data_IF_118655932532
#
_entry.id   IF_118655932532
#
_cell.length_a   1.000
_cell.length_b   1.000
_cell.length_c   1.000
_cell.angle_alpha   90.00
_cell.angle_beta   90.00
_cell.angle_gamma   90.00
#
_symmetry.space_group_name_H-M   'P 1'
#
loop_
_entity.id
_entity.type
_entity.pdbx_description
1 polymer ?
#
# COMPACT_ATOMS: atom_id res chain seq x y z
N UNK A 1 -16.62 3.12 -8.65
CA UNK A 1 -15.81 4.24 -9.34
C UNK A 1 -15.06 3.56 -10.56
N UNK A 2 -15.82 3.51 -11.89
CA UNK A 2 -15.22 2.54 -12.80
C UNK A 2 -15.08 3.17 -13.91
N UNK A 3 -14.30 3.95 -13.94
CA UNK A 3 -13.57 5.05 -15.49
C UNK A 3 -12.36 3.94 -15.86
N UNK A 4 -12.60 4.15 -17.46
CA UNK A 4 -11.50 3.70 -18.18
C UNK A 4 -10.26 4.28 -17.72
N UNK A 5 -10.23 6.10 -17.44
CA UNK A 5 -8.84 6.60 -16.62
C UNK A 5 -8.52 6.04 -15.66
N UNK A 6 -9.50 5.84 -14.75
CA UNK A 6 -9.32 5.07 -12.87
C UNK A 6 -8.51 3.89 -13.30
N UNK A 7 -9.04 2.96 -14.34
CA UNK A 7 -8.28 1.65 -14.53
C UNK A 7 -7.10 1.83 -15.42
N UNK A 8 -6.86 2.61 -16.00
CA UNK A 8 -5.25 2.69 -16.07
C UNK A 8 -4.57 3.32 -15.52
N UNK A 9 -5.12 4.48 -14.67
CA UNK A 9 -3.95 4.70 -13.42
C UNK A 9 -3.76 3.71 -12.53
N UNK A 10 -4.29 2.41 -12.05
CA UNK A 10 -4.31 1.59 -11.30
C UNK A 10 -3.40 0.63 -12.10
N UNK A 11 -3.17 0.67 -13.29
CA UNK A 11 -2.43 -0.11 -13.89
C UNK A 11 -0.96 0.45 -14.23
N UNK A 12 -0.72 1.83 -13.59
CA UNK A 12 0.44 2.41 -13.91
C UNK A 12 0.66 2.12 -12.27
N UNK A 13 0.05 2.05 -11.04
CA UNK A 13 0.13 1.68 -9.98
C UNK A 13 0.80 0.45 -9.72
N UNK A 14 0.18 -0.43 -10.31
CA UNK A 14 0.49 -2.07 -10.01
C UNK A 14 1.95 -2.31 -11.09
N UNK A 15 2.58 -1.30 -11.86
CA UNK A 15 3.41 -1.63 -12.74
C UNK A 15 4.51 -1.19 -11.65
N UNK A 16 4.24 -0.22 -11.28
CA UNK A 16 5.10 0.35 -9.81
C UNK A 16 5.15 -0.53 -9.12
N UNK A 17 4.25 -1.29 -8.41
CA UNK A 17 4.64 -1.80 -7.06
C UNK A 17 4.95 -2.89 -7.08
N UNK A 18 4.67 -4.12 -9.07
CA UNK A 18 5.61 -5.00 -9.17
C UNK A 18 6.75 -4.73 -8.85
N UNK A 19 7.62 -3.54 -9.82
CA UNK A 19 8.61 -3.77 -9.82
C UNK A 19 9.89 -3.29 -8.27
N UNK A 20 8.58 -2.12 -7.39
CA UNK A 20 8.85 -2.29 -6.23
C UNK A 20 9.29 -3.30 -5.11
N UNK A 21 8.20 -4.19 -5.55
CA UNK A 21 8.35 -6.06 -4.75
C UNK A 21 9.54 -6.46 -5.44
N UNK A 22 9.93 -6.70 -6.45
CA UNK A 22 11.17 -7.30 -7.40
C UNK A 22 12.18 -6.76 -6.24
N UNK A 23 12.54 -5.21 -6.30
CA UNK A 23 13.72 -4.67 -5.91
C UNK A 23 13.07 -4.49 -4.24
N UNK A 24 12.46 -4.43 -3.88
CA UNK A 24 12.31 -5.24 -1.81
C UNK A 24 12.89 -6.50 -1.66
N UNK A 25 12.71 -7.46 -2.58
CA UNK A 25 12.58 -9.01 -1.92
C UNK A 25 13.97 -9.38 -2.55
N UNK A 26 14.69 -8.62 -3.11
CA UNK A 26 16.43 -8.49 -4.00
C UNK A 26 17.22 -7.80 -2.57
N UNK A 27 17.01 -6.77 -2.63
CA UNK A 27 17.74 -5.85 -1.41
C UNK A 27 17.37 -5.79 -0.07
N UNK A 28 16.06 -6.15 0.42
CA UNK A 28 15.81 -6.00 1.79
C UNK A 28 15.32 -4.46 2.16
N UNK A 29 15.39 -3.40 1.08
CA UNK A 29 15.11 -2.10 1.12
C UNK A 29 13.84 -1.62 0.80
N UNK A 30 13.15 -1.28 1.34
CA UNK A 30 11.87 -0.96 1.51
C UNK A 30 11.78 0.24 0.09
N UNK A 31 10.51 -0.01 -0.62
CA UNK A 31 10.64 0.53 -2.00
C UNK A 31 10.64 2.39 -2.33
N UNK A 32 9.67 2.43 -1.99
CA UNK A 32 9.43 4.02 -0.97
C UNK A 32 8.32 4.16 -0.22
N UNK A 33 8.78 5.18 1.48
CA UNK A 33 8.06 5.99 1.66
C UNK A 33 8.28 7.36 1.26
N UNK A 34 7.12 8.29 1.10
CA UNK A 34 7.25 9.44 1.22
C UNK A 34 7.44 9.67 2.53
N UNK A 35 8.05 10.73 3.16
CA UNK A 35 8.39 10.68 5.04
C UNK A 35 7.32 10.95 5.79
N UNK A 36 6.30 11.22 4.80
CA UNK A 36 5.13 11.91 5.62
C UNK A 36 3.88 11.68 4.24
N UNK A 37 3.37 10.78 4.18
CA UNK A 37 2.54 10.41 3.23
C UNK A 37 0.72 10.99 3.99
N UNK A 38 0.24 11.98 3.11
CA UNK A 38 -0.99 12.75 3.48
C UNK A 38 -1.92 11.50 3.68
N UNK A 39 -3.34 11.86 4.52
CA UNK A 39 -4.31 10.84 4.27
C UNK A 39 -4.71 10.36 2.99
N UNK A 40 -4.84 11.40 1.98
CA UNK A 40 -5.61 11.25 0.68
C UNK A 40 -3.99 10.26 0.52
N UNK A 41 -3.38 10.64 0.07
CA UNK A 41 -2.43 9.47 -0.65
C UNK A 41 -2.59 8.12 0.41
N UNK A 42 -2.66 7.67 1.26
CA UNK A 42 -2.68 6.51 2.04
C UNK A 42 -3.67 6.01 1.54
N UNK A 43 -5.09 6.97 1.14
CA UNK A 43 -6.12 5.80 1.16
C UNK A 43 -6.23 5.56 -0.40
N UNK A 44 -5.63 6.37 -1.76
CA UNK A 44 -5.61 6.01 -2.90
C UNK A 44 -4.48 4.92 -2.83
N UNK A 45 -3.53 4.99 -2.00
CA UNK A 45 -2.72 3.32 -1.51
C UNK A 45 -3.53 2.84 -1.18
N UNK A 46 -3.80 2.61 -0.18
CA UNK A 46 -4.75 1.46 0.11
C UNK A 46 -6.01 0.53 -1.16
N UNK A 47 -7.06 1.53 -1.41
CA UNK A 47 -7.28 1.77 -2.51
C UNK A 47 -6.73 0.68 -3.83
N UNK A 48 -5.91 1.30 -4.51
CA UNK A 48 -5.23 0.71 -5.39
C UNK A 48 -4.15 -0.68 -4.87
N UNK A 49 -3.50 -0.97 -3.84
CA UNK A 49 -3.59 -2.26 -3.43
C UNK A 49 -4.54 -3.19 -2.95
N UNK A 50 -5.73 -3.00 -2.78
CA UNK A 50 -6.71 -3.52 -2.52
C UNK A 50 -7.12 -4.45 -4.07
N UNK A 51 -7.30 -3.09 -4.98
CA UNK A 51 -8.14 -3.67 -6.15
C UNK A 51 -6.96 -4.39 -6.71
N UNK A 52 -5.66 -4.30 -6.67
CA UNK A 52 -4.49 -5.28 -7.51
C UNK A 52 -4.01 -6.58 -6.74
N UNK A 53 -5.07 -6.49 -5.42
CA UNK A 53 -4.81 -7.65 -4.76
C UNK A 53 -3.84 -8.06 -4.20
N UNK A 54 -3.05 -7.51 -3.51
CA UNK A 54 -1.56 -7.21 -2.89
C UNK A 54 -1.47 -7.90 -1.56
N UNK A 55 0.04 -8.43 -1.57
CA UNK A 55 0.31 -9.47 -0.27
C UNK A 55 0.31 -8.49 0.60
N UNK A 56 -0.06 -9.50 2.37
CA UNK A 56 -0.34 -8.15 3.23
C UNK A 56 1.36 -7.54 3.97
N UNK A 57 1.85 -8.69 3.28
CA UNK A 57 3.38 -8.09 4.06
C UNK A 57 3.91 -6.24 3.05
N UNK A 58 3.53 -6.35 1.87
CA UNK A 58 3.68 -5.43 1.09
C UNK A 58 2.72 -4.24 1.08
N UNK A 59 1.46 -5.10 1.88
CA UNK A 59 0.75 -3.31 2.00
C UNK A 59 1.03 -3.21 3.24
N UNK A 60 1.76 -3.59 3.97
CA UNK A 60 1.68 -2.64 5.11
C UNK A 60 2.98 -1.84 5.30
N UNK A 61 3.85 -2.29 4.60
CA UNK A 61 5.26 -1.91 4.07
C UNK A 61 4.97 -0.61 3.11
N UNK A 62 4.22 -0.58 2.34
CA UNK A 62 3.79 0.62 1.21
C UNK A 62 2.62 1.92 2.17
N UNK A 63 2.35 1.35 3.25
CA UNK A 63 1.64 2.11 4.45
C UNK A 63 2.39 2.43 5.95
N UNK A 64 3.43 2.24 5.48
CA UNK A 64 4.61 2.66 6.63
C UNK A 64 4.05 2.15 8.01
N UNK A 65 3.79 0.48 7.72
CA UNK A 65 3.67 -0.21 8.88
C UNK A 65 4.19 -1.40 8.81
N UNK A 66 5.25 -1.62 8.24
CA UNK A 66 6.51 -2.93 8.63
C UNK A 66 7.52 -3.04 9.55
N UNK A 67 7.60 -2.31 9.94
CA UNK A 67 8.30 -2.34 11.62
C UNK A 67 7.45 -2.61 12.98
N UNK A 68 6.37 -2.79 12.63
CA UNK A 68 5.36 -2.49 13.65
C UNK A 68 4.43 -4.00 13.55
N UNK A 69 3.88 -4.66 15.23
CA UNK A 69 3.55 -5.56 15.11
C UNK A 69 2.19 -5.38 16.22
N UNK A 70 1.63 -6.64 16.73
CA UNK A 70 0.93 -6.44 17.88
C UNK A 70 -0.01 -5.29 18.08
N UNK A 71 0.01 -4.13 19.33
CA UNK A 71 -1.02 -3.39 19.68
C UNK A 71 -0.05 -2.32 19.34
N UNK A 72 1.12 -2.47 18.69
CA UNK A 72 2.25 -0.66 18.15
C UNK A 72 1.58 -1.14 16.95
N UNK A 73 0.76 -2.00 16.13
CA UNK A 73 0.51 -1.81 14.85
C UNK A 73 -0.94 -1.37 14.70
N UNK A 74 -1.67 -1.71 15.33
CA UNK A 74 -3.10 -1.34 15.97
C UNK A 74 -3.27 -0.06 16.44
N UNK A 75 -2.68 0.20 16.45
CA UNK A 75 -2.86 2.26 17.69
C UNK A 75 -1.78 2.98 16.64
N UNK A 76 -1.29 2.33 15.60
CA UNK A 76 -0.52 3.77 14.50
C UNK A 76 -1.70 4.36 13.87
N UNK A 77 -1.47 5.45 13.31
CA UNK A 77 -2.40 6.37 12.80
C UNK A 77 -2.31 5.66 11.78
N UNK A 78 -1.74 5.34 10.80
CA UNK A 78 -2.42 4.43 9.23
C UNK A 78 -2.85 3.33 9.58
N UNK A 79 -2.81 2.48 10.31
CA UNK A 79 -3.39 1.13 10.48
C UNK A 79 -4.85 1.56 10.03
N UNK A 80 -5.71 2.65 9.88
CA UNK A 80 -6.83 2.31 9.45
C UNK A 80 -7.32 2.25 8.00
N UNK A 81 -5.92 3.01 7.25
CA UNK A 81 -5.31 2.32 5.34
C UNK A 81 -5.42 1.17 5.44
N UNK A 82 -4.68 0.40 6.37
CA UNK A 82 -4.53 -0.90 6.19
C UNK A 82 -5.69 -2.01 6.21
N UNK A 83 -6.93 -1.25 7.16
CA UNK A 83 -8.04 -1.73 7.60
C UNK A 83 -8.59 -1.63 5.96
N UNK A 84 -8.83 -0.63 5.58
CA UNK A 84 -9.70 0.02 3.70
C UNK A 84 -8.97 -1.16 3.11
N UNK A 85 -7.75 -1.51 3.25
CA UNK A 85 -6.98 -2.35 2.70
C UNK A 85 -7.33 -3.81 2.44
N UNK A 86 -7.83 -4.07 3.59
CA UNK A 86 -8.78 -5.44 3.96
C UNK A 86 -9.88 -5.47 3.28
N UNK A 87 -11.07 -4.50 3.68
CA UNK A 87 -12.39 -4.24 3.61
C UNK A 87 -12.85 -3.84 1.97
N UNK A 88 -11.52 -3.38 1.26
CA UNK A 88 -11.90 -3.01 -0.10
C UNK A 88 -12.46 -4.49 -1.01
N UNK A 89 -12.67 -5.21 -0.39
CA UNK A 89 -12.70 -6.17 -0.69
C UNK A 89 -13.93 -7.66 -0.75
#
# INVERSE_FOLDING_TARGET
MDTEKFAEYLTYVKMFDDAAVAKWRLSGKAPLAHPEPTAAELTARAIALAINKREDEYAKLALGLDALSGNALKEHTNYRFYEYFKEAL
#
